data_IF_007401484413
#
_entry.id   IF_007401484413
#
_cell.length_a   1.000
_cell.length_b   1.000
_cell.length_c   1.000
_cell.angle_alpha   90.00
_cell.angle_beta   90.00
_cell.angle_gamma   90.00
#
_symmetry.space_group_name_H-M   'P 1'
#
loop_
_entity.id
_entity.type
_entity.pdbx_description
1 polymer ?
#
# COMPACT_ATOMS: atom_id res chain seq x y z
N UNK A 1 14.35 11.48 -5.86
CA UNK A 1 12.82 12.45 -6.01
C UNK A 1 12.09 12.08 -7.24
N UNK A 2 12.85 12.60 -8.37
CA UNK A 2 11.67 12.43 -9.91
C UNK A 2 12.05 10.96 -10.56
N UNK A 3 13.24 10.66 -10.44
CA UNK A 3 13.63 9.04 -10.78
C UNK A 3 12.57 7.87 -9.46
N UNK A 4 12.47 8.40 -8.63
CA UNK A 4 11.61 7.38 -7.95
C UNK A 4 10.02 7.48 -7.93
N UNK A 5 9.47 8.76 -8.49
CA UNK A 5 8.26 8.67 -9.04
C UNK A 5 7.68 7.94 -10.13
N UNK A 6 8.84 7.85 -11.35
CA UNK A 6 8.84 7.09 -12.38
C UNK A 6 8.76 6.15 -11.95
N UNK A 7 9.78 4.80 -11.03
CA UNK A 7 10.26 3.56 -10.75
C UNK A 7 8.63 3.33 -10.11
N UNK A 8 8.11 4.24 -9.11
CA UNK A 8 6.88 3.84 -8.51
C UNK A 8 5.77 3.64 -9.87
N UNK A 9 5.42 4.09 -10.24
CA UNK A 9 4.77 4.57 -11.64
C UNK A 9 4.45 3.22 -12.35
N UNK A 10 5.96 2.94 -12.73
CA UNK A 10 6.31 1.29 -13.45
C UNK A 10 5.57 0.26 -13.13
N UNK A 11 6.00 0.07 -11.71
CA UNK A 11 5.81 -0.96 -10.50
C UNK A 11 4.27 -0.82 -10.09
N UNK A 12 3.86 -0.16 -10.03
CA UNK A 12 2.34 0.35 -10.23
C UNK A 12 1.77 -0.04 -11.09
N UNK A 13 2.36 0.49 -12.13
CA UNK A 13 1.81 -0.57 -13.75
C UNK A 13 1.75 -2.08 -13.74
N UNK A 14 3.06 -2.38 -13.22
CA UNK A 14 3.01 -3.74 -13.37
C UNK A 14 1.76 -4.33 -12.25
N UNK A 15 1.90 -3.82 -11.19
CA UNK A 15 0.68 -4.39 -10.27
C UNK A 15 -0.73 -4.08 -10.78
N UNK A 16 -1.12 -3.11 -11.41
CA UNK A 16 -2.30 -3.10 -11.92
C UNK A 16 -2.43 -4.37 -13.35
N UNK A 17 -1.69 -4.34 -13.95
CA UNK A 17 -1.59 -5.63 -14.95
C UNK A 17 -2.17 -6.75 -14.05
N UNK A 18 -1.10 -7.13 -13.14
CA UNK A 18 -1.18 -8.39 -12.59
C UNK A 18 -3.08 -8.66 -12.06
N UNK A 19 -2.74 -7.59 -11.68
CA UNK A 19 -4.56 -7.28 -11.35
C UNK A 19 -5.85 -7.12 -11.78
N UNK A 20 -5.78 -6.28 -13.24
CA UNK A 20 -6.36 -5.87 -13.73
C UNK A 20 -5.83 -5.99 -15.38
N UNK A 21 -5.74 -7.36 -15.71
CA UNK A 21 -5.06 -7.58 -17.61
C UNK A 21 -5.40 -6.40 -18.01
N UNK A 22 -4.53 -5.70 -18.94
CA UNK A 22 -5.46 -4.43 -19.78
C UNK A 22 -5.63 -3.36 -19.08
N UNK A 23 -5.44 -3.24 -18.12
CA UNK A 23 -6.57 -1.94 -17.73
C UNK A 23 -4.86 -0.97 -17.40
N UNK A 24 -4.95 0.26 -18.36
CA UNK A 24 -3.71 1.69 -17.76
C UNK A 24 -4.03 2.32 -16.06
N UNK A 25 -3.14 2.34 -15.57
CA UNK A 25 -2.88 3.16 -14.36
C UNK A 25 -3.71 4.10 -14.58
N UNK A 26 -4.68 4.78 -12.94
CA UNK A 26 -5.50 5.68 -12.92
C UNK A 26 -4.59 6.79 -12.63
N UNK A 27 -2.94 6.67 -12.18
CA UNK A 27 -2.63 7.79 -11.66
C UNK A 27 -1.18 8.09 -12.62
N UNK A 28 -0.53 8.76 -12.31
CA UNK A 28 0.39 9.48 -13.52
C UNK A 28 1.75 9.48 -12.33
N UNK A 29 2.90 9.66 -12.87
CA UNK A 29 3.91 10.09 -12.05
C UNK A 29 4.17 11.35 -11.18
N UNK A 30 3.56 12.37 -11.96
CA UNK A 30 3.59 13.82 -11.53
C UNK A 30 2.45 13.44 -10.21
N UNK A 31 1.47 12.82 -9.97
CA UNK A 31 0.55 12.88 -9.27
C UNK A 31 1.30 12.02 -7.61
N UNK A 32 2.45 10.56 -8.08
CA UNK A 32 2.89 10.14 -7.46
C UNK A 32 3.86 10.81 -6.77
N UNK A 33 4.77 11.86 -7.37
CA UNK A 33 5.77 12.72 -6.77
C UNK A 33 5.00 13.63 -6.45
N UNK A 34 3.93 14.16 -6.42
CA UNK A 34 3.25 14.81 -5.54
C UNK A 34 2.88 14.88 -4.07
N UNK A 35 1.77 13.31 -4.34
CA UNK A 35 1.40 13.01 -3.24
C UNK A 35 2.61 11.57 -2.14
N UNK A 36 3.37 11.20 -2.87
CA UNK A 36 4.48 10.81 -2.37
C UNK A 36 5.46 11.45 -1.54
N UNK A 37 6.08 12.59 -2.70
CA UNK A 37 7.43 13.52 -2.03
C UNK A 37 7.28 15.15 -2.20
N UNK A 38 5.84 15.17 -2.13
CA UNK A 38 5.23 16.57 -1.85
C UNK A 38 5.96 16.90 -0.48
N UNK A 39 5.19 18.24 0.23
CA UNK A 39 5.57 18.47 1.52
C UNK A 39 4.43 18.17 2.79
N UNK A 40 3.74 17.73 2.34
CA UNK A 40 2.71 16.40 2.64
C UNK A 40 2.17 14.82 2.49
N UNK A 41 3.16 14.73 2.26
CA UNK A 41 3.11 12.98 1.97
C UNK A 41 1.80 12.08 2.40
N UNK A 42 1.02 11.78 1.14
CA UNK A 42 0.01 10.89 1.70
C UNK A 42 0.33 9.33 2.09
N UNK A 43 1.61 9.54 1.45
CA UNK A 43 2.01 7.84 1.68
C UNK A 43 3.64 7.57 1.68
N UNK A 44 4.39 6.59 2.12
CA UNK A 44 5.51 6.21 1.73
C UNK A 44 5.74 5.03 1.10
N UNK A 45 7.05 4.82 0.27
CA UNK A 45 6.96 3.98 0.04
C UNK A 45 8.68 3.37 -0.25
N UNK A 46 9.22 1.78 0.49
CA UNK A 46 9.89 1.33 0.08
C UNK A 46 10.31 0.82 -1.80
N UNK A 47 11.41 0.68 -2.31
CA UNK A 47 11.52 -0.19 -3.27
C UNK A 47 12.81 -1.03 -2.96
N UNK A 48 12.53 -2.46 -3.57
CA UNK A 48 13.34 -3.36 -3.38
C UNK A 48 14.42 -3.30 -4.44
N UNK A 49 15.73 -3.14 -4.78
CA UNK A 49 16.69 -3.20 -6.11
C UNK A 49 17.37 -4.50 -5.91
N UNK A 50 17.55 -5.10 -7.17
CA UNK A 50 19.13 -5.90 -7.24
C UNK A 50 19.26 -5.51 -8.57
N UNK A 51 20.88 -5.26 -7.99
CA UNK A 51 21.73 -4.89 -9.55
C UNK A 51 21.71 -3.50 -9.84
N UNK A 52 20.95 -2.46 -8.82
CA UNK A 52 20.76 -1.35 -8.80
C UNK A 52 19.61 -1.30 -9.98
N UNK A 53 18.48 -1.66 -10.23
CA UNK A 53 17.66 -2.22 -11.01
C UNK A 53 16.45 -2.79 -10.08
N UNK A 54 15.36 -1.70 -9.95
CA UNK A 54 14.07 -2.14 -9.27
C UNK A 54 13.34 -3.46 -9.61
N UNK A 55 13.02 -4.25 -9.01
CA UNK A 55 11.74 -5.02 -9.30
C UNK A 55 10.88 -5.42 -8.05
N UNK A 56 10.46 -4.18 -7.41
CA UNK A 56 9.53 -4.77 -6.26
C UNK A 56 9.46 -3.08 -5.53
N UNK A 57 8.22 -3.36 -4.92
CA UNK A 57 7.71 -1.62 -4.26
C UNK A 57 6.93 -2.58 -3.23
N UNK A 58 6.66 -1.53 -1.76
CA UNK A 58 5.70 -1.54 -0.96
C UNK A 58 5.27 0.12 -0.64
N UNK A 59 4.12 0.35 -0.64
CA UNK A 59 3.25 1.81 -0.63
C UNK A 59 2.89 1.88 0.87
N UNK A 60 2.69 2.45 2.15
CA UNK A 60 2.17 1.86 3.00
C UNK A 60 2.17 3.77 3.98
N UNK A 61 1.27 4.32 4.85
CA UNK A 61 0.71 5.27 5.32
C UNK A 61 0.77 4.89 6.97
N UNK A 62 0.87 5.94 7.52
CA UNK A 62 0.77 6.19 8.93
C UNK A 62 -1.09 6.53 8.87
N UNK A 63 -1.86 5.33 10.02
CA UNK A 63 -3.19 5.24 10.56
C UNK A 63 -2.87 5.22 11.94
N UNK A 64 -4.25 5.58 12.69
CA UNK A 64 -4.31 5.63 13.82
C UNK A 64 -5.51 4.51 14.35
N UNK A 65 -5.04 3.95 15.65
CA UNK A 65 -5.55 2.77 16.30
C UNK A 65 -6.39 3.29 17.31
N UNK A 66 -7.58 4.20 17.33
CA UNK A 66 -8.47 4.95 18.36
C UNK A 66 -8.24 3.67 19.46
N UNK A 67 -8.80 2.85 19.48
CA UNK A 67 -8.94 2.13 20.87
C UNK A 67 -7.76 1.72 21.48
N UNK A 68 -6.58 2.01 21.07
CA UNK A 68 -5.07 1.86 21.68
C UNK A 68 -4.71 3.29 21.46
N UNK A 69 -5.10 4.12 21.11
CA UNK A 69 -4.24 5.41 21.30
C UNK A 69 -3.37 5.83 20.36
N UNK A 70 -2.97 4.83 19.50
CA UNK A 70 -1.86 4.61 19.18
C UNK A 70 -1.65 4.56 17.56
N UNK A 71 -0.40 4.69 16.97
CA UNK A 71 -0.27 4.62 15.16
C UNK A 71 -0.12 3.61 15.31
N UNK A 72 0.00 3.51 13.45
CA UNK A 72 -0.25 1.88 13.24
C UNK A 72 0.16 2.42 11.49
N UNK A 73 0.60 1.35 10.72
CA UNK A 73 0.69 1.59 9.65
C UNK A 73 -0.04 0.61 8.83
N UNK A 74 -0.37 1.34 7.71
CA UNK A 74 -1.49 0.54 6.75
C UNK A 74 -0.42 0.53 5.30
N UNK A 75 -0.52 -0.46 5.10
CA UNK A 75 0.69 -1.12 3.59
C UNK A 75 -0.74 -1.35 2.81
N UNK A 76 -0.97 -0.17 2.07
CA UNK A 76 -1.71 -0.25 0.44
C UNK A 76 -1.29 -1.33 -0.93
N UNK A 77 0.14 -0.98 -0.96
CA UNK A 77 0.47 -1.95 -2.31
C UNK A 77 1.63 -2.66 -1.96
N UNK A 78 2.03 -3.82 -2.65
CA UNK A 78 2.97 -4.43 -2.15
C UNK A 78 3.18 -5.66 -3.37
N UNK A 79 4.36 -5.55 -4.19
CA UNK A 79 4.30 -5.61 -5.57
C UNK A 79 5.90 -5.89 -5.53
N UNK A 80 5.80 -7.09 -6.53
CA UNK A 80 7.56 -7.97 -7.06
C UNK A 80 7.08 -8.16 -8.07
N UNK A 81 8.00 -8.01 -9.19
CA UNK A 81 7.86 -8.08 -10.71
C UNK A 81 8.13 -9.96 -10.57
N UNK A 82 6.85 -10.61 -11.77
CA UNK A 82 7.26 -11.91 -11.83
C UNK A 82 8.24 -12.73 -11.43
N UNK A 83 9.31 -12.18 -12.39
CA UNK A 83 10.49 -12.84 -12.77
C UNK A 83 11.54 -13.04 -11.19
N UNK A 84 10.69 -12.05 -10.07
CA UNK A 84 12.21 -11.44 -9.45
C UNK A 84 10.69 -12.42 -7.75
N UNK A 85 9.71 -13.07 -8.25
CA UNK A 85 9.08 -13.59 -7.07
C UNK A 85 9.58 -14.82 -6.58
N UNK A 86 9.59 -15.05 -5.17
CA UNK A 86 10.15 -16.01 -4.17
C UNK A 86 11.15 -15.53 -4.31
N UNK A 87 12.35 -14.69 -4.92
CA UNK A 87 13.63 -14.38 -4.28
C UNK A 87 13.97 -13.79 -3.03
N UNK A 88 13.02 -13.49 -2.22
CA UNK A 88 12.63 -13.15 -0.76
C UNK A 88 12.31 -11.56 -0.43
N UNK A 89 12.34 -10.95 -2.51
CA UNK A 89 11.99 -9.05 -1.86
C UNK A 89 10.66 -8.81 -1.42
N UNK A 90 9.89 -9.26 -1.49
CA UNK A 90 8.24 -8.93 -1.02
C UNK A 90 8.78 -9.59 0.69
N UNK A 91 9.25 -10.19 1.26
CA UNK A 91 10.12 -10.24 3.17
C UNK A 91 10.93 -9.16 3.40
N UNK A 92 12.22 -8.74 2.64
CA UNK A 92 12.56 -7.53 2.80
C UNK A 92 11.82 -6.54 2.76
N UNK A 93 10.76 -5.94 1.74
CA UNK A 93 10.10 -4.80 1.74
C UNK A 93 9.18 -4.88 2.79
N UNK A 94 8.43 -5.96 3.33
CA UNK A 94 7.37 -6.14 4.74
C UNK A 94 8.51 -5.91 6.02
N UNK A 95 9.98 -6.39 6.00
CA UNK A 95 10.37 -6.77 7.10
C UNK A 95 11.42 -5.09 7.18
N UNK A 96 11.33 -4.28 5.91
CA UNK A 96 11.26 -2.60 5.86
C UNK A 96 10.19 -2.25 6.43
N UNK A 97 9.26 -1.84 6.58
CA UNK A 97 7.57 -1.72 6.97
C UNK A 97 7.73 -1.73 7.93
N UNK A 98 8.32 -2.73 8.55
CA UNK A 98 8.12 -3.54 10.28
C UNK A 98 9.24 -2.50 11.06
N UNK A 99 10.61 -2.74 10.37
CA UNK A 99 11.53 -1.88 11.12
C UNK A 99 10.97 -0.33 11.51
N UNK A 100 10.74 0.46 10.25
CA UNK A 100 9.70 1.76 10.38
C UNK A 100 8.84 1.97 11.83
N UNK A 101 7.83 0.54 11.41
CA UNK A 101 6.99 0.81 12.59
C UNK A 101 7.58 0.59 13.94
N UNK A 102 8.83 -0.35 14.37
CA UNK A 102 9.39 -0.66 15.60
C UNK A 102 9.74 0.83 15.91
N UNK A 103 10.71 1.64 14.77
CA UNK A 103 11.41 2.89 14.92
C UNK A 103 9.97 4.16 15.24
N UNK A 104 9.12 4.44 15.12
CA UNK A 104 8.24 4.89 15.12
C UNK A 104 6.94 4.78 16.00
N UNK A 105 7.08 3.37 16.74
CA UNK A 105 6.54 2.63 17.84
C UNK A 105 4.77 2.58 17.63
N UNK A 106 4.93 2.13 15.72
CA UNK A 106 3.86 1.91 15.71
C UNK A 106 3.14 0.76 15.91
N UNK A 107 1.89 0.65 16.74
CA UNK A 107 1.81 -0.91 17.51
C UNK A 107 1.52 -1.66 16.35
N UNK A 108 1.33 -1.99 15.36
CA UNK A 108 0.97 -3.25 13.64
C UNK A 108 0.73 -2.26 12.92
N UNK A 109 0.93 -3.17 12.14
CA UNK A 109 0.44 -3.16 10.67
C UNK A 109 -0.15 -4.08 10.08
N UNK A 110 -0.98 -3.38 8.75
CA UNK A 110 -2.39 -3.79 8.78
C UNK A 110 -2.78 -3.99 7.35
N UNK A 111 -2.94 -4.57 6.45
CA UNK A 111 -3.41 -4.25 5.24
C UNK A 111 -4.30 -5.34 4.99
N UNK A 112 -5.26 -4.60 3.66
CA UNK A 112 -6.59 -5.45 2.81
C UNK A 112 -5.96 -6.39 1.63
N UNK A 113 -6.44 -7.98 1.73
CA UNK A 113 -6.23 -8.72 0.69
C UNK A 113 -7.45 -9.31 0.68
N UNK A 114 -7.50 -9.16 -1.26
CA UNK A 114 -8.85 -10.04 -1.76
C UNK A 114 -8.55 -11.68 -1.15
N UNK A 115 -9.75 -12.40 -1.02
CA UNK A 115 -9.82 -13.60 -0.51
C UNK A 115 -9.40 -14.57 -1.99
N UNK A 116 -8.78 -15.20 -1.54
CA UNK A 116 -8.21 -16.02 -2.79
C UNK A 116 -7.31 -15.72 -3.24
N UNK A 117 -6.47 -14.67 -3.06
CA UNK A 117 -5.09 -14.08 -3.75
C UNK A 117 -3.59 -15.15 -3.26
N UNK A 118 -2.93 -15.05 -4.16
CA UNK A 118 -2.20 -16.05 -3.61
C UNK A 118 -1.16 -15.92 -2.80
N UNK A 119 -1.04 -14.63 -2.72
CA UNK A 119 -0.22 -13.59 -1.29
C UNK A 119 -0.78 -13.67 0.08
N UNK A 120 -2.02 -14.25 0.14
CA UNK A 120 -2.27 -14.57 1.42
C UNK A 120 -1.49 -15.61 2.26
N UNK A 121 -1.07 -16.47 1.60
CA UNK A 121 0.13 -17.54 2.22
C UNK A 121 1.61 -17.17 2.11
N UNK A 122 1.94 -15.63 1.66
CA UNK A 122 2.82 -15.12 2.16
C UNK A 122 2.56 -14.39 3.30
N UNK A 123 1.27 -13.63 3.75
CA UNK A 123 1.43 -13.11 4.81
C UNK A 123 0.96 -13.82 5.89
N UNK A 124 0.65 -14.74 5.87
CA UNK A 124 0.83 -16.06 6.71
C UNK A 124 2.12 -16.20 7.60
N UNK A 125 3.05 -16.75 6.19
CA UNK A 125 4.61 -17.03 6.37
C UNK A 125 4.73 -16.10 7.26
N UNK A 126 4.77 -14.74 6.96
CA UNK A 126 5.63 -13.70 8.15
C UNK A 126 4.65 -13.00 9.12
N UNK A 127 3.16 -14.04 9.44
CA UNK A 127 3.28 -13.76 11.32
C UNK A 127 2.01 -12.79 10.75
N UNK A 128 1.74 -12.94 10.14
CA UNK A 128 -0.04 -11.84 9.48
C UNK A 128 -1.20 -12.91 10.11
N UNK A 129 -2.39 -11.90 10.76
CA UNK A 129 -3.46 -13.14 10.90
C UNK A 129 -4.72 -12.63 10.19
N UNK A 130 -5.51 -13.08 9.43
CA UNK A 130 -6.64 -13.07 8.93
C UNK A 130 -7.78 -12.64 10.45
N UNK A 131 -8.22 -11.13 10.36
CA UNK A 131 -9.00 -10.32 11.23
C UNK A 131 -10.19 -11.10 10.83
N UNK A 132 -10.66 -11.41 9.98
CA UNK A 132 -12.36 -11.94 9.28
C UNK A 132 -13.16 -10.85 9.30
N UNK A 133 -12.37 -9.28 8.71
CA UNK A 133 -13.30 -7.97 8.86
C UNK A 133 -13.92 -7.59 7.20
N UNK A 134 -15.10 -7.40 6.99
CA UNK A 134 -15.58 -6.80 5.07
C UNK A 134 -14.64 -5.24 5.42
N UNK A 135 -14.13 -5.35 4.25
CA UNK A 135 -13.73 -4.05 3.82
C UNK A 135 -15.07 -3.76 2.77
N UNK A 136 -15.16 -2.43 3.52
CA UNK A 136 -16.51 -1.61 2.66
C UNK A 136 -16.26 -0.03 1.88
N UNK A 137 -16.50 -0.13 1.09
CA UNK A 137 -16.26 1.19 0.37
C UNK A 137 -17.50 2.08 -0.78
N UNK A 138 -17.28 3.31 0.25
CA UNK A 138 -18.09 4.18 -0.53
C UNK A 138 -17.30 5.43 -1.34
N UNK A 139 -18.12 5.34 -2.63
CA UNK A 139 -17.08 6.29 -3.70
C UNK A 139 -18.44 6.82 -5.03
N UNK A 140 -18.19 7.53 -5.34
CA UNK A 140 -18.92 7.95 -6.69
C UNK A 140 -20.07 8.70 -6.17
N UNK A 141 -21.22 8.65 -6.81
CA UNK A 141 -22.19 9.26 -6.47
C UNK A 141 -23.15 8.89 -5.23
N UNK A 142 -22.61 7.54 -4.25
CA UNK A 142 -23.23 7.06 -3.20
C UNK A 142 -22.22 8.09 -2.09
N UNK A 143 -21.45 8.34 -2.53
CA UNK A 143 -20.41 9.25 -1.51
C UNK A 143 -20.79 10.64 -1.55
N UNK A 144 -21.64 11.35 -2.41
CA UNK A 144 -21.77 12.66 -2.92
C UNK A 144 -23.25 12.70 -2.46
N UNK A 145 -24.19 11.67 -2.86
CA UNK A 145 -25.32 11.76 -2.11
C UNK A 145 -25.52 11.58 -0.73
N UNK A 146 -24.87 10.50 -0.41
CA UNK A 146 -24.79 10.80 1.71
C UNK A 146 -23.80 11.84 2.49
N UNK A 147 -23.21 13.09 1.41
CA UNK A 147 -22.63 14.07 1.86
C UNK A 147 -24.22 14.91 1.98
N UNK A 148 -24.68 15.00 0.84
CA UNK A 148 -25.76 15.73 0.59
C UNK A 148 -26.98 15.76 1.91
N UNK A 149 -27.41 14.32 2.48
CA UNK A 149 -28.43 13.87 3.30
C UNK A 149 -27.62 14.38 4.98
N UNK A 150 -26.34 15.03 4.99
CA UNK A 150 -25.92 15.46 6.04
C UNK A 150 -26.61 16.49 7.08
N UNK A 151 -27.71 16.26 7.84
CA UNK A 151 -28.38 17.20 8.77
C UNK A 151 -27.42 17.85 9.72
N UNK A 152 -26.24 19.22 9.38
CA UNK A 152 -25.63 20.21 10.35
C UNK A 152 -25.62 19.05 11.92
N UNK A 153 -24.90 17.76 11.84
CA UNK A 153 -23.55 17.15 12.82
C UNK A 153 -22.43 18.58 12.83
N UNK A 154 -22.42 19.31 13.64
CA UNK A 154 -21.35 20.12 14.32
C UNK A 154 -20.18 19.21 15.21
#
# INVERSE_FOLDING_TARGET
MARDADTLFRLTAGLIEDHLPGQSPWTTTEAIGANGFGADPLFEALIAERDGQPIGFVSFFRGYAGWRGKAMGIVHALYVLPEERRSGAARALMAGVARIAREREWIRIELFVEEGRPAISFYDRIGMRDLNHRHMRLEGEALERLALDSPGIV
#
